data_IF_905726935250
#
_entry.id   IF_905726935250
#
_cell.length_a   1.000
_cell.length_b   1.000
_cell.length_c   1.000
_cell.angle_alpha   90.00
_cell.angle_beta   90.00
_cell.angle_gamma   90.00
#
_symmetry.space_group_name_H-M   'P 1'
#
loop_
_entity.id
_entity.type
_entity.pdbx_description
1 polymer ?
#
# COMPACT_ATOMS: atom_id res chain seq x y z
N UNK A 1 7.63 8.31 17.50
CA UNK A 1 8.19 8.37 16.45
C UNK A 1 7.07 7.75 15.21
N UNK A 2 6.39 8.82 14.75
CA UNK A 2 5.88 8.01 13.51
C UNK A 2 6.65 7.56 12.26
N UNK A 3 6.61 6.25 11.81
CA UNK A 3 6.90 6.03 10.25
C UNK A 3 6.09 5.20 9.59
N UNK A 4 5.75 6.07 8.23
CA UNK A 4 5.06 5.47 7.31
C UNK A 4 5.79 5.29 6.38
N UNK A 5 4.98 3.88 5.55
CA UNK A 5 5.26 3.58 4.33
C UNK A 5 4.49 3.53 3.65
N UNK A 6 4.84 4.90 2.21
CA UNK A 6 3.99 4.62 1.03
C UNK A 6 4.46 3.56 0.00
N UNK A 7 3.37 3.00 -0.64
CA UNK A 7 3.79 2.02 -1.47
C UNK A 7 3.13 2.59 -2.65
N UNK A 8 3.40 2.64 -4.02
CA UNK A 8 3.01 2.93 -5.47
C UNK A 8 2.74 1.42 -6.00
N UNK A 9 2.29 0.97 -6.08
CA UNK A 9 2.14 -1.01 -6.60
C UNK A 9 2.24 -0.55 -8.30
N UNK A 10 2.70 -0.87 -9.24
CA UNK A 10 2.69 -1.32 -10.36
C UNK A 10 3.02 -2.32 -10.65
N UNK A 11 2.68 -2.96 -12.13
CA UNK A 11 2.80 -4.00 -12.62
C UNK A 11 4.07 -5.13 -12.17
N UNK A 12 4.76 -4.65 -12.34
CA UNK A 12 5.67 -5.79 -12.63
C UNK A 12 6.85 -4.92 -10.97
N UNK A 13 6.73 -3.87 -10.97
CA UNK A 13 7.69 -3.62 -9.06
C UNK A 13 6.39 -2.53 -8.67
N UNK A 14 6.81 -1.95 -7.57
CA UNK A 14 6.67 -1.50 -6.39
C UNK A 14 7.67 -0.58 -6.08
N UNK A 15 7.36 1.12 -5.87
CA UNK A 15 7.46 2.14 -5.02
C UNK A 15 7.80 2.18 -3.67
N UNK A 16 8.44 1.69 -2.99
CA UNK A 16 8.47 2.55 -1.64
C UNK A 16 9.42 3.59 -0.93
N UNK A 17 8.24 4.37 -0.23
CA UNK A 17 9.05 5.39 0.35
C UNK A 17 8.56 5.85 1.97
N UNK A 18 9.97 5.55 2.81
CA UNK A 18 9.87 6.24 4.17
C UNK A 18 9.83 7.15 3.95
N UNK A 19 8.84 7.89 5.13
CA UNK A 19 9.01 8.81 5.66
C UNK A 19 8.82 8.61 7.10
N UNK A 20 9.64 9.21 7.92
CA UNK A 20 10.11 9.99 9.70
C UNK A 20 9.44 11.18 9.90
N UNK A 21 7.98 10.86 10.83
CA UNK A 21 7.91 12.47 11.10
C UNK A 21 7.80 13.34 9.88
N UNK A 22 7.06 12.88 8.78
CA UNK A 22 6.74 13.49 7.73
C UNK A 22 7.95 13.86 6.68
N UNK A 23 8.99 13.80 7.06
CA UNK A 23 10.71 13.95 6.34
C UNK A 23 10.62 12.21 5.59
N UNK A 24 11.09 12.16 3.94
CA UNK A 24 11.55 11.47 3.69
C UNK A 24 12.61 10.81 4.09
N UNK A 25 13.15 9.55 4.58
CA UNK A 25 14.57 9.28 4.91
C UNK A 25 14.92 8.35 4.08
N UNK A 26 13.99 7.39 3.43
CA UNK A 26 14.53 6.58 2.24
C UNK A 26 13.61 6.51 1.36
N UNK A 27 14.01 5.24 0.40
CA UNK A 27 13.12 5.06 -0.73
C UNK A 27 13.85 4.30 -1.77
N UNK A 28 13.06 2.92 -2.19
CA UNK A 28 13.53 2.09 -2.89
C UNK A 28 12.51 1.70 -3.93
N UNK A 29 13.21 0.98 -5.30
CA UNK A 29 12.04 -0.09 -6.11
C UNK A 29 12.11 -1.41 -5.21
N UNK A 30 10.74 -2.48 -5.46
CA UNK A 30 10.88 -3.71 -5.17
C UNK A 30 10.18 -4.04 -6.43
N UNK A 31 10.62 -5.43 -6.54
CA UNK A 31 9.80 -6.63 -7.69
C UNK A 31 8.71 -6.94 -6.42
N UNK A 32 7.49 -7.12 -7.35
CA UNK A 32 6.05 -7.50 -7.06
C UNK A 32 6.38 -9.02 -6.68
N UNK A 33 7.68 -9.70 -6.07
CA UNK A 33 7.67 -11.47 -5.87
C UNK A 33 7.97 -11.23 -4.18
N UNK A 34 8.25 -12.75 -3.95
CA UNK A 34 8.72 -12.84 -2.22
C UNK A 34 10.21 -12.31 -2.08
N UNK A 35 10.96 -11.89 -3.20
CA UNK A 35 12.42 -11.09 -2.99
C UNK A 35 12.08 -9.68 -2.62
N UNK A 36 11.50 -8.87 -2.86
CA UNK A 36 10.72 -7.71 -2.95
C UNK A 36 10.20 -7.45 -1.45
N UNK A 37 9.23 -8.59 -1.24
CA UNK A 37 8.36 -8.35 -0.55
C UNK A 37 9.38 -8.79 0.93
N UNK A 38 10.21 -9.57 1.48
CA UNK A 38 11.50 -10.01 2.11
C UNK A 38 12.04 -8.62 2.37
N UNK A 39 12.40 -8.06 1.47
CA UNK A 39 13.13 -6.51 1.96
C UNK A 39 12.14 -5.91 2.29
N UNK A 40 10.87 -5.80 1.87
CA UNK A 40 10.20 -4.84 2.71
C UNK A 40 9.93 -5.07 3.96
N UNK A 41 9.59 -6.61 3.85
CA UNK A 41 9.73 -7.05 5.26
C UNK A 41 10.68 -6.71 6.76
N UNK A 42 11.84 -6.60 5.68
CA UNK A 42 13.21 -6.62 6.82
C UNK A 42 13.59 -4.94 7.33
N UNK A 43 12.68 -4.00 6.59
CA UNK A 43 12.62 -2.47 6.88
C UNK A 43 11.28 -2.89 8.01
N UNK A 44 10.69 -3.02 7.90
CA UNK A 44 9.20 -2.98 8.35
C UNK A 44 9.74 -3.45 10.34
N UNK A 45 10.30 -4.86 10.20
CA UNK A 45 10.56 -4.89 11.41
C UNK A 45 11.44 -4.25 11.96
N UNK A 46 12.28 -3.27 11.44
CA UNK A 46 12.94 -2.26 12.04
C UNK A 46 12.60 -0.95 12.99
N UNK A 47 10.86 -1.49 12.88
CA UNK A 47 9.74 0.07 13.13
C UNK A 47 9.30 -0.20 13.99
N UNK A 48 9.17 0.46 15.29
CA UNK A 48 7.75 -0.07 15.94
C UNK A 48 6.34 0.62 15.44
N UNK A 49 5.68 -0.30 15.30
CA UNK A 49 4.36 0.35 14.51
C UNK A 49 4.18 1.22 13.62
N UNK A 50 4.70 0.78 12.68
CA UNK A 50 4.47 1.25 10.71
C UNK A 50 3.37 1.08 10.41
N UNK A 51 3.28 2.55 9.65
CA UNK A 51 1.59 2.89 8.91
C UNK A 51 2.56 2.54 7.87
N UNK A 52 1.47 1.67 7.12
CA UNK A 52 1.59 1.17 5.98
C UNK A 52 0.31 2.17 5.10
N UNK A 53 0.70 2.62 3.88
CA UNK A 53 -0.35 3.28 2.70
C UNK A 53 0.03 2.88 1.41
N UNK A 54 -0.71 2.54 0.46
CA UNK A 54 -0.32 2.34 -0.51
C UNK A 54 -1.81 2.22 -1.48
N UNK A 55 -1.91 2.73 -2.82
CA UNK A 55 -2.81 2.50 -4.05
C UNK A 55 -3.31 1.44 -4.52
N UNK A 56 -4.85 0.61 -4.67
CA UNK A 56 -5.31 -0.31 -5.11
C UNK A 56 -5.64 -0.49 -6.64
N UNK A 57 -4.18 -0.60 -7.33
CA UNK A 57 -4.22 -0.85 -8.56
C UNK A 57 -4.28 -1.93 -9.40
N UNK A 58 -6.13 -2.46 -9.41
CA UNK A 58 -6.53 -3.45 -9.51
C UNK A 58 -6.09 -4.67 -8.92
N UNK A 59 -5.53 -5.84 -9.78
CA UNK A 59 -5.23 -6.93 -9.37
C UNK A 59 -4.14 -7.10 -8.78
N UNK A 60 -2.66 -6.68 -9.03
CA UNK A 60 -1.44 -5.84 -8.75
C UNK A 60 -1.62 -5.83 -7.39
N UNK A 61 -2.21 -4.97 -6.69
CA UNK A 61 -2.42 -4.81 -4.78
C UNK A 61 -2.98 -6.07 -4.63
N UNK A 62 -3.29 -7.10 -5.03
CA UNK A 62 -3.76 -8.75 -4.07
C UNK A 62 -2.88 -9.04 -3.65
N UNK A 63 -1.33 -9.57 -4.29
CA UNK A 63 -0.41 -9.64 -3.49
C UNK A 63 0.26 -9.03 -2.23
N UNK A 64 0.14 -8.09 -2.47
CA UNK A 64 0.85 -6.95 -1.59
C UNK A 64 0.13 -6.96 -0.30
N UNK A 65 -1.25 -7.11 -0.36
CA UNK A 65 -2.37 -7.62 0.88
C UNK A 65 -2.03 -8.45 1.27
N UNK A 66 -2.16 -9.62 0.68
CA UNK A 66 -1.75 -11.20 1.17
C UNK A 66 -0.81 -11.01 2.12
N UNK A 67 0.14 -10.44 1.26
CA UNK A 67 1.69 -10.50 2.14
C UNK A 67 1.67 -9.95 3.68
N UNK A 68 0.90 -8.30 3.53
CA UNK A 68 0.33 -8.10 4.77
C UNK A 68 -0.44 -8.38 5.91
N UNK A 69 -1.39 -9.22 5.38
CA UNK A 69 -1.88 -10.21 5.91
C UNK A 69 -1.41 -11.25 6.55
N UNK A 70 -0.73 -12.02 6.22
CA UNK A 70 -0.09 -13.16 6.65
C UNK A 70 0.98 -12.74 7.18
N UNK A 71 1.78 -11.71 7.51
CA UNK A 71 2.52 -10.87 8.22
C UNK A 71 2.11 -9.74 9.23
N UNK A 72 0.73 -10.19 9.75
CA UNK A 72 0.06 -9.31 10.46
C UNK A 72 0.21 -7.82 10.77
N UNK A 73 0.31 -7.24 9.54
CA UNK A 73 0.11 -5.83 9.67
C UNK A 73 -0.97 -5.49 8.84
N UNK A 74 -1.39 -4.13 9.82
CA UNK A 74 -2.38 -3.40 9.35
C UNK A 74 -2.09 -2.44 8.32
N UNK A 75 -2.89 -1.96 7.11
CA UNK A 75 -2.34 -1.18 6.14
C UNK A 75 -3.77 0.05 5.47
N UNK A 76 -3.09 0.69 5.16
CA UNK A 76 -4.34 1.32 4.83
C UNK A 76 -4.90 1.26 3.05
N UNK A 77 -5.19 1.00 2.76
CA UNK A 77 -5.54 0.72 1.09
C UNK A 77 -6.65 1.82 0.23
N UNK A 78 -6.11 2.61 -0.76
CA UNK A 78 -6.81 3.94 -1.28
C UNK A 78 -6.85 3.36 -2.06
N UNK A 79 -8.19 4.19 -2.84
CA UNK A 79 -9.08 4.06 -3.58
C UNK A 79 -8.47 4.95 -5.02
N UNK A 80 -7.69 4.33 -6.21
CA UNK A 80 -7.21 4.83 -7.28
C UNK A 80 -7.36 6.32 -7.69
N UNK A 81 -9.12 6.49 -7.74
CA UNK A 81 -9.52 7.80 -7.91
C UNK A 81 -9.40 8.86 -6.66
N UNK A 82 -9.57 8.23 -5.71
CA UNK A 82 -9.29 9.35 -4.60
C UNK A 82 -8.36 9.34 -4.59
N UNK A 83 -6.60 9.04 -4.91
CA UNK A 83 -5.48 9.19 -4.53
C UNK A 83 -5.35 10.14 -5.37
N UNK A 84 -5.49 10.05 -6.78
CA UNK A 84 -5.53 11.32 -7.93
C UNK A 84 -5.92 12.38 -7.62
N UNK A 85 -7.43 12.44 -6.86
CA UNK A 85 -8.24 13.98 -7.06
C UNK A 85 -7.24 14.57 -5.69
N UNK A 86 -6.68 13.92 -5.04
CA UNK A 86 -6.18 14.37 -3.29
C UNK A 86 -4.78 14.88 -3.64
N UNK A 87 -3.91 14.15 -5.02
CA UNK A 87 -3.22 14.79 -5.33
C UNK A 87 -2.61 15.88 -6.85
N UNK A 88 -3.78 16.64 -7.84
CA UNK A 88 -3.53 17.01 -8.43
C UNK A 88 -3.38 18.86 -8.35
N UNK A 89 -3.00 19.13 -7.80
CA UNK A 89 -2.88 20.46 -6.91
C UNK A 89 -1.69 21.31 -7.41
N UNK A 90 -0.31 20.48 -8.54
CA UNK A 90 1.01 20.86 -9.08
C UNK A 90 1.23 19.94 -10.45
N UNK A 91 1.84 20.84 -11.58
CA UNK A 91 2.28 20.51 -12.61
C UNK A 91 3.85 19.97 -12.39
N UNK A 92 3.67 19.12 -11.33
CA UNK A 92 4.75 17.99 -11.03
C UNK A 92 5.55 17.40 -12.37
N UNK A 93 6.40 16.78 -12.46
CA UNK A 93 7.04 15.63 -13.50
C UNK A 93 6.46 14.47 -12.66
N UNK A 94 5.25 13.81 -13.01
CA UNK A 94 4.73 12.21 -12.15
C UNK A 94 5.77 11.63 -12.45
N UNK A 95 6.20 10.47 -11.24
CA UNK A 95 7.13 9.48 -11.47
C UNK A 95 6.60 8.72 -10.04
N UNK A 96 6.39 7.46 -10.17
CA UNK A 96 6.21 6.35 -9.51
C UNK A 96 6.72 6.68 -7.60
N UNK A 97 8.22 7.38 -8.05
CA UNK A 97 8.51 7.53 -6.79
C UNK A 97 7.98 8.31 -5.89
N UNK A 98 7.81 9.87 -6.83
CA UNK A 98 7.14 11.03 -5.84
C UNK A 98 5.58 10.54 -6.00
N UNK A 99 5.04 9.47 -6.16
CA UNK A 99 3.60 8.86 -5.93
C UNK A 99 3.76 8.64 -4.83
N UNK A 100 4.83 7.08 -4.44
CA UNK A 100 4.87 6.97 -3.07
C UNK A 100 5.07 7.86 -2.36
N UNK A 101 6.01 8.80 -2.23
CA UNK A 101 6.54 9.67 -1.30
C UNK A 101 4.92 10.62 -0.62
N UNK A 102 3.88 10.81 -1.99
CA UNK A 102 3.07 11.41 -1.65
C UNK A 102 1.59 10.76 -0.91
N UNK A 103 1.47 9.29 -1.37
CA UNK A 103 0.93 8.61 -0.31
C UNK A 103 1.40 8.61 1.03
N UNK A 104 2.70 8.22 1.45
CA UNK A 104 3.12 8.43 2.64
C UNK A 104 2.80 9.72 3.06
N UNK A 105 3.06 11.07 2.58
CA UNK A 105 3.17 12.18 3.48
C UNK A 105 1.56 12.38 3.62
N UNK A 106 0.58 12.14 2.66
CA UNK A 106 -1.14 12.15 3.30
C UNK A 106 -1.28 11.30 4.24
N UNK A 107 -0.83 10.52 4.52
CA UNK A 107 -1.32 9.38 5.80
C UNK A 107 -0.90 10.43 6.81
N UNK A 108 0.47 11.29 7.17
CA UNK A 108 0.73 12.24 8.03
C UNK A 108 0.11 13.26 8.58
N UNK A 109 -0.87 13.78 7.06
CA UNK A 109 -1.93 14.98 7.00
C UNK A 109 -3.39 14.05 7.81
N UNK A 110 -3.63 12.98 6.73
CA UNK A 110 -4.92 12.83 7.21
C UNK A 110 -5.16 11.66 7.91
N UNK A 111 -4.11 10.71 8.93
CA UNK A 111 -4.29 9.99 9.65
C UNK A 111 -5.04 8.90 9.62
N UNK A 112 -5.21 8.77 8.36
CA UNK A 112 -6.77 7.17 7.76
C UNK A 112 -6.26 6.08 8.51
N UNK A 113 -7.29 5.64 9.30
CA UNK A 113 -7.56 4.27 9.79
C UNK A 113 -6.84 3.23 9.03
N UNK A 114 -6.74 2.09 9.77
CA UNK A 114 -6.25 1.19 8.14
C UNK A 114 -7.51 0.38 8.03
N UNK A 115 -7.54 -0.39 6.77
CA UNK A 115 -8.81 -0.87 5.97
C UNK A 115 -8.86 -1.70 6.59
N UNK A 116 -9.93 -2.08 6.81
CA UNK A 116 -11.00 -3.21 6.77
C UNK A 116 -10.21 -4.64 6.31
N UNK A 117 -10.01 -5.37 7.20
CA UNK A 117 -9.64 -6.89 5.83
C UNK A 117 -10.55 -7.49 6.40
N UNK A 118 -11.65 -7.94 5.23
CA UNK A 118 -12.90 -8.52 5.61
C UNK A 118 -12.33 -10.51 5.62
N UNK A 119 -12.90 -10.60 6.96
CA UNK A 119 -12.89 -12.08 7.12
C UNK A 119 -12.89 -13.47 6.04
N UNK A 120 -12.01 -14.23 5.97
CA UNK A 120 -11.51 -15.17 5.08
C UNK A 120 -13.07 -16.09 4.59
N UNK A 121 -14.21 -16.03 5.94
CA UNK A 121 -15.34 -17.00 5.58
C UNK A 121 -16.32 -15.88 4.77
N UNK A 122 -16.23 -14.61 4.98
CA UNK A 122 -16.47 -13.70 4.02
C UNK A 122 -16.17 -13.46 2.54
N UNK A 123 -14.72 -13.91 2.37
CA UNK A 123 -14.06 -13.59 0.91
C UNK A 123 -14.21 -14.66 0.71
N UNK A 124 -14.63 -16.31 0.67
CA UNK A 124 -15.25 -17.39 0.09
C UNK A 124 -16.93 -17.19 0.45
N UNK A 125 -17.27 -16.79 0.51
CA UNK A 125 -18.93 -16.91 0.36
C UNK A 125 -19.31 -15.93 -0.89
N UNK A 126 -18.19 -14.83 -0.87
CA UNK A 126 -18.12 -13.99 -2.56
C UNK A 126 -17.63 -14.44 -3.14
N UNK A 127 -16.63 -15.41 -3.34
CA UNK A 127 -16.42 -16.20 -4.66
C UNK A 127 -17.58 -17.37 -5.20
N UNK A 128 -17.67 -17.82 -4.13
CA UNK A 128 -18.62 -18.96 -4.47
C UNK A 128 -20.20 -18.08 -4.71
N UNK A 129 -20.56 -16.91 -4.69
CA UNK A 129 -21.47 -16.27 -5.09
C UNK A 129 -21.27 -15.94 -6.69
N UNK A 130 -19.68 -15.47 -6.87
CA UNK A 130 -19.97 -15.40 -8.05
C UNK A 130 -19.72 -16.08 -9.61
N UNK A 131 -19.05 -17.40 -8.72
CA UNK A 131 -19.33 -18.74 -9.53
C UNK A 131 -20.57 -19.22 -9.90
N UNK A 132 -21.64 -19.03 -8.66
CA UNK A 132 -23.09 -19.64 -8.62
C UNK A 132 -23.79 -18.68 -9.95
N UNK A 133 -23.67 -17.06 -10.32
CA UNK A 133 -23.84 -15.84 -10.93
C UNK A 133 -23.34 -16.65 -12.32
N UNK A 134 -22.37 -16.65 -12.34
CA UNK A 134 -21.69 -17.07 -14.04
C UNK A 134 -21.87 -18.49 -14.34
N UNK A 135 -22.88 -19.29 -13.84
CA UNK A 135 -23.40 -20.09 -14.26
C UNK A 135 -24.69 -20.20 -15.01
#
# INVERSE_FOLDING_TARGET
MRVVFGIDVSKASSEVAILVNGEKVHGYTIPNDAIGFNRLLGDLKTVHDPEIVFEATGVYSRRLQAFFEDNSYAYTRLNPLESKKQLDSLRVRKTDKIDAEKLAASQFILNRKPSYVQEALYQELRDLSRFYQNL
#
